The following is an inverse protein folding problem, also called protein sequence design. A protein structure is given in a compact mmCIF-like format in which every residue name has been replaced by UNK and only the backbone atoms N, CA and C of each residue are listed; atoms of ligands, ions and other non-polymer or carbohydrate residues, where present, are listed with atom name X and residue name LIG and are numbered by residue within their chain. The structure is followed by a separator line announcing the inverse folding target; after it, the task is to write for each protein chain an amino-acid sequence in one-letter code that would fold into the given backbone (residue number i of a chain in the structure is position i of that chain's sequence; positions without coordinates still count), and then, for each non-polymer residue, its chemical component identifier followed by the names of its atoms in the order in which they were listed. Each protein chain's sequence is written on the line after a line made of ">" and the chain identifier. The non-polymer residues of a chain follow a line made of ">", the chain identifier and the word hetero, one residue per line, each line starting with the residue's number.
data_IF_676874036212
#
_entry.id   IF_676874036212
#
_cell.length_a   1.000
_cell.length_b   1.000
_cell.length_c   1.000
_cell.angle_alpha   90.00
_cell.angle_beta   90.00
_cell.angle_gamma   90.00
#
_symmetry.space_group_name_H-M   'P 1'
#
loop_
_entity.id
_entity.type
_entity.pdbx_description
1 polymer ?
#
# COMPACT_ATOMS: atom_id res chain seq x y z
N UNK A 1 0.47 -5.68 7.41
CA UNK A 1 1.92 -5.21 7.09
C UNK A 1 2.40 -6.47 6.24
N UNK A 2 2.65 -6.79 4.97
CA UNK A 2 3.34 -7.75 4.41
C UNK A 2 4.87 -7.50 3.38
N UNK A 3 5.67 -8.19 3.27
CA UNK A 3 6.98 -8.12 2.51
C UNK A 3 6.75 -8.17 1.24
N UNK A 4 6.78 -7.70 0.13
CA UNK A 4 6.65 -7.39 -1.49
C UNK A 4 7.31 -8.77 -2.17
N UNK A 5 7.27 -9.15 -3.36
CA UNK A 5 7.64 -10.30 -3.88
C UNK A 5 9.00 -9.37 -4.52
N UNK A 6 10.22 -10.45 -5.37
CA UNK A 6 10.87 -9.39 -5.73
C UNK A 6 10.18 -9.02 -7.14
N UNK A 7 9.46 -9.20 -8.13
CA UNK A 7 8.46 -9.23 -8.96
C UNK A 7 8.12 -7.52 -8.58
N UNK A 8 7.04 -7.63 -7.77
CA UNK A 8 6.83 -6.59 -6.89
C UNK A 8 7.27 -4.90 -6.43
N UNK A 9 8.58 -5.55 -5.95
CA UNK A 9 9.51 -4.39 -5.66
C UNK A 9 10.53 -3.89 -6.66
N UNK A 10 10.63 -4.77 -7.95
CA UNK A 10 11.07 -3.65 -9.14
C UNK A 10 10.35 -2.70 -9.62
N UNK A 11 9.06 -2.76 -10.00
CA UNK A 11 8.07 -1.78 -10.52
C UNK A 11 7.79 -1.03 -9.61
N UNK A 12 7.84 -0.92 -8.43
CA UNK A 12 8.02 0.31 -7.67
C UNK A 12 9.14 1.48 -7.22
N UNK A 13 10.43 0.73 -8.10
CA UNK A 13 11.77 1.41 -8.16
C UNK A 13 11.86 2.75 -8.56
N UNK A 14 12.63 3.84 -8.30
CA UNK A 14 12.99 4.76 -9.00
C UNK A 14 14.20 4.54 -10.07
N UNK A 15 14.54 4.81 -11.28
CA UNK A 15 15.98 4.83 -11.57
C UNK A 15 16.79 5.83 -11.34
N UNK A 16 16.25 6.74 -10.62
CA UNK A 16 17.23 7.69 -10.15
C UNK A 16 17.56 7.62 -8.52
N UNK A 17 16.52 7.67 -8.05
CA UNK A 17 16.05 8.03 -6.45
C UNK A 17 15.85 6.30 -5.64
N UNK A 18 16.77 5.34 -6.45
CA UNK A 18 16.74 4.14 -5.27
C UNK A 18 17.94 3.66 -5.63
N UNK A 19 18.85 3.00 -4.27
CA UNK A 19 19.43 2.48 -4.21
C UNK A 19 20.06 1.11 -4.92
N UNK A 20 21.32 0.63 -5.52
CA UNK A 20 21.62 -0.44 -6.13
C UNK A 20 21.51 -1.51 -6.00
N UNK A 21 20.64 -1.96 -7.01
CA UNK A 21 19.83 -3.91 -6.46
C UNK A 21 20.82 -4.79 -5.76
N UNK A 22 20.83 -4.90 -4.85
CA UNK A 22 21.78 -5.97 -4.00
C UNK A 22 22.95 -5.52 -3.32
N UNK A 23 23.48 -4.24 -4.04
CA UNK A 23 24.69 -3.69 -3.17
C UNK A 23 24.31 -2.96 -1.99
N UNK A 24 23.09 -2.78 -1.79
CA UNK A 24 22.68 -2.01 -0.11
C UNK A 24 21.37 -2.65 0.20
N UNK A 25 20.19 -2.73 -0.60
CA UNK A 25 19.00 -2.95 -0.35
C UNK A 25 19.33 -4.94 0.24
N UNK A 26 19.33 -5.25 1.40
CA UNK A 26 19.81 -6.68 2.11
C UNK A 26 18.11 -7.59 1.91
N UNK A 27 17.05 -6.57 2.34
CA UNK A 27 15.92 -7.46 2.77
C UNK A 27 14.61 -6.36 1.97
N UNK A 28 13.54 -7.18 1.17
CA UNK A 28 12.55 -6.87 0.67
C UNK A 28 11.84 -5.76 1.31
N UNK A 29 11.10 -4.57 0.46
CA UNK A 29 10.40 -3.65 1.59
C UNK A 29 9.16 -4.35 2.14
N UNK A 30 8.83 -3.73 2.84
CA UNK A 30 7.30 -3.93 3.78
C UNK A 30 6.22 -3.10 3.25
N UNK A 31 5.28 -3.76 2.88
CA UNK A 31 4.03 -2.98 2.47
C UNK A 31 2.93 -2.53 3.73
N UNK A 32 2.17 -1.74 3.73
CA UNK A 32 1.18 -1.22 4.46
C UNK A 32 -0.16 -2.02 4.20
N UNK A 33 -0.90 -2.79 4.50
CA UNK A 33 -2.29 -3.26 4.49
C UNK A 33 -2.88 -2.06 4.57
N UNK A 34 -4.67 -2.56 4.55
CA UNK A 34 -5.66 -1.30 4.51
C UNK A 34 -5.29 -1.11 6.25
N UNK A 35 -5.48 -1.90 6.93
CA UNK A 35 -5.33 -1.52 8.58
C UNK A 35 -4.10 -0.87 9.50
N UNK A 36 -2.93 -1.60 8.26
CA UNK A 36 -1.44 -0.46 8.59
C UNK A 36 -2.05 0.88 8.14
N UNK A 37 -2.24 1.02 7.31
CA UNK A 37 -2.49 2.64 6.67
C UNK A 37 -3.48 3.42 7.89
N UNK A 38 -3.92 2.71 8.71
CA UNK A 38 -4.91 3.16 9.82
C UNK A 38 -4.34 3.72 11.39
N UNK A 39 -2.83 2.74 11.17
CA UNK A 39 -1.99 2.84 11.69
C UNK A 39 -0.82 4.27 11.67
N UNK A 40 -0.69 3.91 10.40
CA UNK A 40 0.49 5.39 9.89
C UNK A 40 -0.68 6.50 10.25
N UNK A 41 -1.46 6.32 10.21
CA UNK A 41 -2.34 7.96 10.15
C UNK A 41 -2.48 8.46 11.63
N UNK A 42 -2.05 7.43 12.52
CA UNK A 42 -2.13 8.19 13.96
C UNK A 42 -0.42 8.13 14.10
N UNK A 43 0.32 8.65 13.52
CA UNK A 43 1.79 8.97 13.47
C UNK A 43 1.77 9.99 12.95
N UNK A 44 1.02 10.13 11.88
CA UNK A 44 1.05 11.72 11.20
C UNK A 44 -0.19 12.51 11.52
N UNK A 45 0.28 13.46 12.39
CA UNK A 45 -0.63 14.10 13.24
C UNK A 45 -1.03 15.32 12.12
N UNK A 46 -0.80 15.80 11.14
CA UNK A 46 -1.07 16.97 10.21
C UNK A 46 -2.25 16.83 9.78
N UNK A 47 -3.47 17.88 9.63
CA UNK A 47 -4.62 17.95 9.15
C UNK A 47 -4.60 17.39 7.65
N UNK A 48 -3.87 17.55 6.48
CA UNK A 48 -3.46 16.81 5.38
C UNK A 48 -3.25 15.04 5.18
N UNK A 49 -2.53 15.13 6.56
CA UNK A 49 -2.26 13.46 6.42
C UNK A 49 -3.54 13.00 6.68
N UNK A 50 -4.20 13.18 8.12
CA UNK A 50 -5.73 12.75 8.47
C UNK A 50 -6.53 12.71 7.72
N UNK A 51 -6.52 13.11 6.44
CA UNK A 51 -7.42 13.81 5.33
C UNK A 51 -7.08 12.70 4.33
N UNK A 52 -5.87 12.80 3.76
CA UNK A 52 -5.23 11.86 2.67
C UNK A 52 -5.81 10.85 3.52
N UNK A 53 -5.40 9.82 4.79
CA UNK A 53 -5.77 8.83 5.14
C UNK A 53 -7.19 8.11 5.03
N UNK A 54 -8.00 8.62 5.39
CA UNK A 54 -9.43 8.86 5.31
C UNK A 54 -9.55 8.82 3.87
N UNK A 55 -9.37 9.14 2.52
CA UNK A 55 -9.57 9.22 1.32
C UNK A 55 -9.11 7.46 0.74
N UNK A 56 -7.52 7.23 1.85
CA UNK A 56 -7.45 5.99 1.17
C UNK A 56 -8.22 4.56 1.45
N UNK A 57 -8.66 4.98 3.16
CA UNK A 57 -9.45 3.74 3.17
C UNK A 57 -11.09 3.99 2.49
N UNK A 58 -11.31 5.12 1.92
CA UNK A 58 -12.95 5.00 1.51
C UNK A 58 -12.61 3.99 0.40
N UNK A 59 -11.62 4.52 -0.28
CA UNK A 59 -10.98 3.49 -1.49
C UNK A 59 -10.86 2.35 -1.50
N UNK A 60 -10.41 1.60 -0.43
CA UNK A 60 -10.36 -0.03 -0.24
C UNK A 60 -11.63 -0.47 0.44
N UNK A 61 -12.58 0.77 0.73
CA UNK A 61 -14.18 -0.22 0.75
C UNK A 61 -14.87 -0.05 -0.14
N UNK A 62 -14.58 0.91 -0.92
CA UNK A 62 -15.03 1.07 -2.53
C UNK A 62 -14.47 -0.71 -2.81
N UNK A 63 -13.19 -0.92 -3.69
CA UNK A 63 -12.61 -1.64 -4.19
C UNK A 63 -13.28 -2.81 -3.52
N UNK A 64 -12.91 -3.44 -2.04
CA UNK A 64 -13.83 -4.71 -1.59
C UNK A 64 -15.23 -4.87 -2.11
N UNK A 65 -16.31 -3.59 -1.84
CA UNK A 65 -17.60 -3.61 -2.30
C UNK A 65 -17.76 -4.26 -4.12
N UNK A 66 -16.49 -3.79 -5.32
CA UNK A 66 -16.40 -3.80 -6.28
C UNK A 66 -16.28 -5.17 -6.49
N UNK A 67 -15.42 -5.58 -5.88
CA UNK A 67 -15.10 -7.04 -5.60
C UNK A 67 -16.35 -7.96 -5.90
N UNK A 68 -16.89 -7.56 -4.34
CA UNK A 68 -17.71 -8.90 -4.00
C UNK A 68 -18.59 -7.97 -5.07
N UNK A 69 -19.29 -7.08 -5.38
CA UNK A 69 -20.68 -6.68 -6.48
C UNK A 69 -20.44 -7.72 -7.51
N UNK A 70 -18.95 -8.01 -8.11
CA UNK A 70 -18.40 -8.61 -9.40
C UNK A 70 -18.57 -10.07 -9.31
N UNK A 71 -18.62 -10.44 -7.85
CA UNK A 71 -18.35 -11.72 -7.25
C UNK A 71 -19.76 -12.34 -7.52
N UNK A 72 -21.02 -11.43 -6.94
CA UNK A 72 -22.68 -12.05 -6.77
C UNK A 72 -23.06 -11.85 -8.33
N UNK A 73 -22.49 -11.66 -9.19
CA UNK A 73 -22.43 -11.65 -10.89
C UNK A 73 -22.34 -13.57 -11.17
N UNK A 74 -21.38 -14.02 -10.53
CA UNK A 74 -20.31 -15.37 -10.60
C UNK A 74 -20.68 -16.18 -10.11
N UNK A 75 -21.74 -16.27 -9.27
CA UNK A 75 -22.56 -17.49 -9.04
C UNK A 75 -23.92 -17.50 -9.14
#
# INVERSE_FOLDING_TARGET
>A
MFELTKEENEGLRSQIATLEQGKYSKYLPFAFSEHGILQLSNVLKSKQAVEVSIKIIDVFVQLRTMVLSNTEIRL
#
